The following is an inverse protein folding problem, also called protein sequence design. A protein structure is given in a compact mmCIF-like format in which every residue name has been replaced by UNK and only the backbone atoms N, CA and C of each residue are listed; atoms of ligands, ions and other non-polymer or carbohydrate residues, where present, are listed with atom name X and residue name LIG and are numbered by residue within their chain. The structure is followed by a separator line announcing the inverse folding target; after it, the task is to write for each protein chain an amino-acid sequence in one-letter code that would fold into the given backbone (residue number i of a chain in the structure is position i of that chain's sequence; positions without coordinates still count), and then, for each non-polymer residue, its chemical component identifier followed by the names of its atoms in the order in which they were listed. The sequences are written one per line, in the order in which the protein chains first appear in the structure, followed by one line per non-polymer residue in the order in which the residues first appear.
data_IF_273550038738
#
_entry.id   IF_273550038738
#
_cell.length_a   1.000
_cell.length_b   1.000
_cell.length_c   1.000
_cell.angle_alpha   90.00
_cell.angle_beta   90.00
_cell.angle_gamma   90.00
#
_symmetry.space_group_name_H-M   'P 1'
#
loop_
_entity.id
_entity.type
_entity.pdbx_description
1 polymer ?
#
# COMPACT_ATOMS: atom_id res chain seq x y z
N UNK A 1 -35.66 -19.34 74.68
CA UNK A 1 -36.05 -18.90 73.07
C UNK A 1 -35.21 -18.35 72.43
N UNK A 2 -34.59 -18.86 71.06
CA UNK A 2 -33.32 -18.07 70.76
C UNK A 2 -33.64 -17.67 68.86
N UNK A 3 -33.58 -16.85 68.78
CA UNK A 3 -33.78 -16.02 67.52
C UNK A 3 -32.52 -15.71 66.84
N UNK A 4 -32.22 -16.27 65.43
CA UNK A 4 -31.25 -15.88 65.23
C UNK A 4 -31.29 -14.62 64.04
N UNK A 5 -30.16 -13.74 64.42
CA UNK A 5 -29.72 -12.68 63.86
C UNK A 5 -29.23 -12.84 62.06
N UNK A 6 -30.31 -12.59 61.23
CA UNK A 6 -29.67 -12.60 59.45
C UNK A 6 -29.01 -11.32 59.33
N UNK A 7 -27.84 -11.62 59.22
CA UNK A 7 -26.40 -10.77 58.43
C UNK A 7 -26.92 -10.59 56.78
N UNK A 8 -27.72 -9.48 56.54
CA UNK A 8 -27.65 -9.28 55.37
C UNK A 8 -26.17 -9.12 54.14
N UNK A 9 -25.48 -9.81 53.65
CA UNK A 9 -24.42 -9.19 53.13
C UNK A 9 -24.74 -8.72 52.18
N UNK A 10 -24.44 -7.13 51.57
CA UNK A 10 -24.56 -6.47 50.73
C UNK A 10 -23.58 -6.67 49.60
N UNK A 11 -23.42 -7.51 48.87
CA UNK A 11 -22.34 -7.20 47.76
C UNK A 11 -22.40 -6.46 46.85
N UNK A 12 -21.05 -5.46 47.30
CA UNK A 12 -20.94 -4.19 46.36
C UNK A 12 -19.96 -4.83 45.01
N UNK A 13 -20.78 -5.13 44.05
CA UNK A 13 -20.48 -5.07 42.91
C UNK A 13 -19.92 -3.96 42.07
N UNK A 14 -18.43 -3.86 42.38
CA UNK A 14 -17.71 -2.91 41.78
C UNK A 14 -17.79 -3.53 40.21
N UNK A 15 -18.45 -2.87 39.83
CA UNK A 15 -18.68 -3.06 38.07
C UNK A 15 -17.50 -1.92 37.37
N UNK A 16 -16.21 -2.66 37.19
CA UNK A 16 -14.90 -1.76 36.66
C UNK A 16 -15.23 -1.82 34.44
N UNK A 17 -16.12 -0.72 34.50
CA UNK A 17 -16.06 -0.63 33.42
C UNK A 17 -14.90 -0.57 32.72
N UNK A 18 -13.94 -1.38 31.99
CA UNK A 18 -13.02 -1.44 31.60
C UNK A 18 -13.02 -0.67 29.96
N UNK A 19 -13.16 0.84 30.10
CA UNK A 19 -12.84 1.66 28.83
C UNK A 19 -11.80 1.04 28.25
N UNK A 20 -12.67 0.12 27.03
CA UNK A 20 -11.56 -0.21 26.25
C UNK A 20 -11.60 0.99 24.87
N UNK A 21 -9.95 1.20 25.39
CA UNK A 21 -9.55 2.19 24.73
C UNK A 21 -8.98 1.46 23.51
N UNK A 22 -9.58 1.91 22.57
CA UNK A 22 -9.25 1.16 21.44
C UNK A 22 -8.07 1.88 20.58
N UNK A 23 -7.18 0.87 20.83
CA UNK A 23 -5.43 1.50 20.53
C UNK A 23 -5.97 2.05 19.12
N UNK A 24 -5.38 2.92 18.41
CA UNK A 24 -5.43 3.61 17.14
C UNK A 24 -4.65 2.38 16.03
N UNK A 25 -5.30 2.08 15.49
CA UNK A 25 -5.19 1.17 14.51
C UNK A 25 -3.88 1.64 13.62
N UNK A 26 -2.66 1.17 13.26
CA UNK A 26 -1.94 1.15 13.02
C UNK A 26 -1.90 0.54 11.57
N UNK A 27 -1.42 1.32 10.45
CA UNK A 27 -1.51 0.12 8.84
C UNK A 27 -0.05 0.88 8.29
N UNK A 28 1.11 0.06 8.36
CA UNK A 28 2.51 0.75 7.52
C UNK A 28 2.25 0.23 5.90
N UNK A 29 2.17 1.10 4.73
CA UNK A 29 2.25 0.45 3.51
C UNK A 29 3.55 1.05 3.42
N UNK A 30 4.15 0.45 2.47
CA UNK A 30 5.48 0.67 1.47
C UNK A 30 5.39 0.44 0.24
N UNK A 31 5.47 1.58 -0.49
CA UNK A 31 6.09 1.43 -2.01
C UNK A 31 7.56 0.54 -2.46
N UNK A 32 7.70 -0.14 -3.47
CA UNK A 32 9.24 -0.42 -3.95
C UNK A 32 9.08 -1.12 -5.28
N UNK A 33 9.99 0.11 -6.06
CA UNK A 33 10.49 -0.34 -7.33
C UNK A 33 11.52 -1.31 -6.86
N UNK A 34 11.53 -2.69 -7.69
CA UNK A 34 12.28 -3.78 -6.82
C UNK A 34 12.82 -3.95 -8.12
N UNK A 35 12.81 -3.56 -9.41
CA UNK A 35 13.75 -3.97 -10.56
C UNK A 35 13.73 -5.36 -11.09
N UNK A 36 12.94 -5.89 -11.27
CA UNK A 36 12.82 -7.69 -11.29
C UNK A 36 13.66 -7.95 -10.25
N UNK A 37 14.10 -7.63 -9.20
CA UNK A 37 14.87 -8.10 -7.77
C UNK A 37 16.48 -7.96 -8.65
N UNK A 38 16.70 -6.93 -9.72
CA UNK A 38 17.81 -6.78 -9.88
C UNK A 38 18.44 -5.41 -9.13
N UNK A 39 19.44 -5.84 -8.12
CA UNK A 39 20.25 -5.08 -7.81
C UNK A 39 20.83 -3.76 -8.06
N UNK A 40 21.52 -2.74 -7.78
CA UNK A 40 22.69 -1.52 -8.71
C UNK A 40 23.86 -2.46 -8.70
N UNK A 41 24.50 -4.06 -8.48
CA UNK A 41 25.53 -4.86 -8.67
C UNK A 41 24.81 -5.42 -10.14
N UNK A 42 23.72 -5.02 -10.06
CA UNK A 42 23.13 -6.16 -11.79
C UNK A 42 23.15 -7.38 -11.27
N UNK A 43 23.21 -8.16 -9.99
CA UNK A 43 22.45 -9.31 -9.50
C UNK A 43 21.36 -9.16 -9.42
N UNK A 44 20.41 -10.37 -9.67
CA UNK A 44 18.91 -10.79 -9.12
C UNK A 44 19.20 -11.70 -8.35
N UNK A 45 18.32 -11.12 -7.47
CA UNK A 45 18.44 -11.64 -5.85
C UNK A 45 16.81 -11.42 -5.40
N UNK A 46 15.98 -12.16 -5.36
CA UNK A 46 14.54 -11.89 -4.90
C UNK A 46 14.74 -12.16 -3.57
N UNK A 47 15.39 -12.76 -3.03
CA UNK A 47 15.61 -12.84 -1.44
C UNK A 47 16.43 -11.78 -0.80
N UNK A 48 17.07 -10.84 -1.17
CA UNK A 48 17.10 -9.10 -0.51
C UNK A 48 16.32 -8.43 -0.47
N UNK A 49 15.05 -8.58 -1.63
CA UNK A 49 13.72 -7.94 -1.39
C UNK A 49 12.95 -8.22 -0.32
N UNK A 50 12.81 -9.57 -0.45
CA UNK A 50 11.93 -10.04 0.76
C UNK A 50 12.90 -10.08 2.28
N UNK A 51 14.40 -9.90 2.48
CA UNK A 51 14.90 -9.50 3.22
C UNK A 51 14.32 -7.70 4.14
N UNK A 52 14.53 -7.16 2.49
CA UNK A 52 13.89 -5.49 3.10
C UNK A 52 12.56 -5.36 3.41
N UNK A 53 11.76 -6.46 3.01
CA UNK A 53 10.24 -6.19 3.40
C UNK A 53 10.35 -7.03 4.81
N UNK A 54 10.89 -8.01 5.24
CA UNK A 54 10.99 -8.79 6.39
C UNK A 54 11.46 -7.66 7.46
N UNK A 55 12.74 -6.68 7.17
CA UNK A 55 13.28 -5.68 8.09
C UNK A 55 12.38 -4.91 8.16
N UNK A 56 11.59 -4.00 7.32
CA UNK A 56 10.87 -2.85 7.33
C UNK A 56 9.67 -3.23 8.01
N UNK A 57 9.30 -4.62 8.51
CA UNK A 57 7.83 -5.33 8.83
C UNK A 57 6.66 -4.59 8.40
N UNK A 58 6.45 -4.22 6.96
CA UNK A 58 4.66 -3.25 6.31
C UNK A 58 3.78 -4.73 6.82
N UNK A 59 2.53 -3.92 6.74
CA UNK A 59 1.30 -4.15 6.53
C UNK A 59 1.02 -4.66 4.89
N UNK A 60 1.44 -3.89 4.21
CA UNK A 60 1.08 -3.72 2.91
C UNK A 60 2.53 -3.30 2.02
N UNK A 61 2.79 -3.82 0.86
CA UNK A 61 3.88 -3.34 0.33
C UNK A 61 3.65 -3.24 -1.32
N UNK A 62 3.17 -1.77 -1.69
CA UNK A 62 2.76 -2.21 -3.15
C UNK A 62 4.30 -2.10 -3.88
N UNK A 63 4.22 -2.73 -5.26
CA UNK A 63 5.40 -3.50 -5.52
C UNK A 63 5.75 -2.65 -7.55
N UNK A 64 6.77 -2.20 -7.66
CA UNK A 64 6.56 -1.69 -9.55
C UNK A 64 7.71 -2.66 -9.41
N UNK A 65 7.90 -3.07 -11.16
CA UNK A 65 8.06 -3.68 -11.47
C UNK A 65 8.45 -5.12 -11.47
N UNK A 66 7.29 -6.01 -11.75
CA UNK A 66 7.30 -7.41 -11.03
C UNK A 66 6.96 -8.32 -12.71
N UNK A 67 7.61 -8.87 -12.26
CA UNK A 67 7.83 -10.23 -13.70
C UNK A 67 6.43 -11.20 -13.07
N UNK A 68 6.21 -12.02 -13.58
CA UNK A 68 5.17 -13.61 -13.42
C UNK A 68 5.57 -14.11 -14.59
N UNK A 69 5.76 -15.40 -14.70
CA UNK A 69 6.67 -16.65 -15.45
C UNK A 69 6.95 -15.57 -16.66
N UNK A 70 7.67 -14.77 -16.65
CA UNK A 70 8.92 -14.20 -17.49
C UNK A 70 10.09 -15.08 -18.15
N UNK A 71 10.43 -15.29 -19.05
CA UNK A 71 12.00 -15.94 -19.50
C UNK A 71 13.39 -15.39 -18.13
N UNK A 72 13.10 -14.20 -18.27
CA UNK A 72 14.17 -13.66 -17.52
C UNK A 72 14.38 -13.63 -15.97
N UNK A 73 12.73 -14.61 -15.78
CA UNK A 73 13.02 -15.10 -14.33
C UNK A 73 12.74 -16.40 -14.22
N UNK A 74 13.52 -17.05 -15.25
CA UNK A 74 13.29 -18.33 -15.24
C UNK A 74 11.86 -19.12 -15.27
N UNK A 75 11.12 -18.48 -15.53
CA UNK A 75 9.46 -18.52 -15.67
C UNK A 75 8.79 -18.68 -14.18
N UNK A 76 9.43 -18.18 -13.20
CA UNK A 76 8.74 -18.05 -11.83
C UNK A 76 8.04 -17.38 -11.65
N UNK A 77 6.84 -17.48 -11.07
CA UNK A 77 6.01 -16.56 -10.16
C UNK A 77 6.25 -15.47 -8.88
N UNK A 78 7.48 -14.72 -9.55
CA UNK A 78 7.71 -13.82 -8.52
C UNK A 78 7.28 -13.43 -7.30
N UNK A 79 5.47 -12.84 -7.85
CA UNK A 79 4.74 -12.35 -6.45
C UNK A 79 4.43 -13.43 -5.61
N UNK A 80 4.48 -14.80 -6.00
CA UNK A 80 4.25 -15.68 -5.10
C UNK A 80 5.16 -16.07 -4.32
N UNK A 81 6.56 -16.14 -4.89
CA UNK A 81 7.84 -16.44 -3.88
C UNK A 81 8.01 -15.30 -3.22
N UNK A 82 7.43 -13.86 -3.45
CA UNK A 82 7.64 -13.16 -2.22
C UNK A 82 6.79 -13.01 -0.82
N UNK A 83 5.70 -13.44 -1.33
CA UNK A 83 4.81 -14.04 -0.66
C UNK A 83 4.82 -15.17 0.29
N UNK A 84 5.30 -16.03 0.04
CA UNK A 84 5.99 -16.90 0.38
C UNK A 84 6.99 -16.79 0.91
N UNK A 85 8.07 -15.95 0.98
CA UNK A 85 9.50 -15.66 1.89
C UNK A 85 8.81 -15.08 3.00
N UNK A 86 8.06 -13.94 2.58
CA UNK A 86 7.46 -12.51 3.69
C UNK A 86 6.28 -13.23 4.68
N UNK A 87 5.67 -14.11 4.16
CA UNK A 87 4.58 -14.52 4.99
C UNK A 87 2.87 -14.04 4.40
N UNK A 88 2.92 -13.02 3.55
CA UNK A 88 1.92 -12.41 3.00
C UNK A 88 1.65 -12.33 1.60
N UNK A 89 -0.22 -12.39 1.60
CA UNK A 89 -0.67 -12.80 0.45
C UNK A 89 -0.07 -11.47 -0.87
N UNK A 90 0.00 -12.15 -1.96
CA UNK A 90 0.14 -11.45 -2.74
C UNK A 90 -0.79 -11.55 -3.69
N UNK A 91 -1.07 -10.01 -4.57
CA UNK A 91 -1.66 -9.79 -5.86
C UNK A 91 -1.05 -9.48 -7.00
N UNK A 92 -1.22 -9.66 -7.89
CA UNK A 92 -0.35 -9.37 -9.03
C UNK A 92 -1.77 -8.66 -10.02
N UNK A 93 -1.31 -7.56 -10.39
CA UNK A 93 -1.49 -6.60 -11.14
C UNK A 93 -1.06 -6.69 -13.10
N UNK A 94 -1.17 -6.97 -14.11
CA UNK A 94 -0.66 -7.36 -15.32
C UNK A 94 -0.88 -6.29 -16.05
N UNK A 95 0.18 -5.29 -16.78
CA UNK A 95 -0.04 -4.09 -17.51
C UNK A 95 0.82 -5.15 -18.73
N UNK A 96 1.27 -5.78 -19.37
CA UNK A 96 1.73 -6.43 -20.07
C UNK A 96 1.82 -8.00 -20.47
N UNK A 97 1.68 -8.29 -21.70
CA UNK A 97 2.62 -9.75 -21.63
C UNK A 97 4.02 -8.92 -22.31
N UNK A 98 5.05 -10.36 -21.22
CA UNK A 98 6.02 -9.82 -21.42
C UNK A 98 7.22 -10.98 -21.52
N UNK A 99 8.20 -11.31 -22.35
CA UNK A 99 9.50 -12.58 -22.78
C UNK A 99 8.26 -13.77 -22.43
N UNK A 100 7.19 -14.25 -22.69
CA UNK A 100 6.55 -15.30 -22.16
C UNK A 100 5.71 -15.77 -20.83
N UNK A 101 5.90 -14.52 -20.28
CA UNK A 101 5.13 -14.23 -19.21
C UNK A 101 4.36 -13.02 -19.24
N UNK A 102 4.06 -12.52 -17.62
CA UNK A 102 3.63 -11.11 -17.52
C UNK A 102 4.43 -10.20 -16.87
N UNK A 103 4.45 -8.88 -16.78
CA UNK A 103 4.96 -7.65 -16.31
C UNK A 103 3.82 -6.72 -15.86
N UNK A 104 4.37 -5.96 -14.70
CA UNK A 104 3.79 -5.36 -13.99
C UNK A 104 4.01 -4.58 -12.69
N UNK A 105 2.66 -4.89 -11.77
CA UNK A 105 2.68 -4.46 -10.55
C UNK A 105 2.35 -5.54 -9.65
N UNK A 106 2.38 -5.22 -7.97
CA UNK A 106 1.77 -6.32 -7.16
C UNK A 106 1.44 -5.25 -6.02
N UNK A 107 1.25 -6.17 -4.87
CA UNK A 107 0.62 -5.98 -3.98
C UNK A 107 0.63 -7.39 -2.62
N UNK A 108 1.78 -6.95 -1.84
CA UNK A 108 1.76 -7.93 -1.12
C UNK A 108 1.22 -7.50 0.60
N UNK A 109 0.15 -8.09 1.08
CA UNK A 109 -0.75 -7.59 2.25
C UNK A 109 -0.88 -9.00 3.11
N UNK A 110 -0.82 -8.15 4.57
CA UNK A 110 -0.64 -9.37 5.80
C UNK A 110 -2.19 -10.14 5.71
N UNK A 111 -3.57 -9.26 5.03
CA UNK A 111 -4.38 -10.34 4.73
C UNK A 111 -4.85 -9.71 3.64
N UNK A 112 -5.86 -11.27 3.43
CA UNK A 112 -6.07 -11.07 1.84
C UNK A 112 -7.02 -9.88 1.74
N UNK A 113 -7.07 -9.32 0.40
CA UNK A 113 -8.24 -8.37 -0.19
C UNK A 113 -9.58 -9.12 -0.41
N UNK A 114 -10.52 -8.24 0.01
CA UNK A 114 -11.85 -8.53 -0.24
C UNK A 114 -12.21 -8.70 -1.80
N UNK A 115 -11.53 -7.52 -2.29
CA UNK A 115 -11.63 -8.21 -4.25
C UNK A 115 -10.90 -7.32 -5.03
N UNK A 116 -10.07 -7.54 -5.65
CA UNK A 116 -9.02 -7.38 -6.96
C UNK A 116 -9.61 -6.72 -7.80
N UNK A 117 -9.16 -6.09 -8.75
CA UNK A 117 -9.48 -5.62 -9.76
C UNK A 117 -8.15 -4.76 -10.79
N UNK A 118 -8.24 -4.79 -11.58
CA UNK A 118 -7.09 -3.84 -12.70
C UNK A 118 -7.69 -3.21 -13.77
N UNK A 119 -7.03 -2.06 -13.75
CA UNK A 119 -7.89 -0.82 -14.93
C UNK A 119 -5.92 -0.36 -15.54
N UNK A 120 -6.32 -0.39 -16.77
CA UNK A 120 -5.22 -0.30 -18.07
C UNK A 120 -5.36 1.06 -17.76
N UNK A 121 -3.99 1.87 -17.67
CA UNK A 121 -3.51 2.82 -17.71
C UNK A 121 -2.66 3.46 -19.11
N UNK A 122 -2.76 4.47 -19.73
CA UNK A 122 -2.02 5.03 -21.01
C UNK A 122 -0.09 4.61 -20.75
N UNK A 123 0.54 4.20 -21.53
CA UNK A 123 1.34 4.14 -21.35
C UNK A 123 2.07 3.59 -23.36
N UNK A 124 2.68 4.72 -23.95
CA UNK A 124 2.87 4.21 -25.39
C UNK A 124 4.31 3.12 -25.21
N UNK A 125 5.14 3.94 -24.09
CA UNK A 125 6.28 2.87 -24.44
C UNK A 125 6.26 1.43 -23.99
N UNK A 126 4.96 1.33 -22.61
CA UNK A 126 4.14 0.14 -22.51
C UNK A 126 3.60 0.25 -21.74
N UNK A 127 2.26 -0.01 -21.68
CA UNK A 127 0.73 -0.14 -21.13
C UNK A 127 1.18 -0.38 -19.51
N UNK A 128 0.00 0.78 -18.65
CA UNK A 128 0.50 0.51 -17.57
C UNK A 128 -1.23 0.16 -16.96
N UNK A 129 -0.95 -0.18 -15.56
CA UNK A 129 -2.15 -0.33 -14.54
C UNK A 129 -2.28 0.24 -13.51
N UNK A 130 -3.44 -0.15 -13.05
CA UNK A 130 -3.82 0.45 -11.86
C UNK A 130 -4.58 -0.66 -11.01
N UNK A 131 -3.73 -1.47 -10.20
CA UNK A 131 -4.03 -2.61 -9.31
C UNK A 131 -4.31 -1.96 -8.31
N UNK A 132 -6.16 -2.49 -8.05
CA UNK A 132 -6.52 -1.88 -6.99
C UNK A 132 -7.52 -3.39 -5.84
N UNK A 133 -6.57 -2.90 -4.62
CA UNK A 133 -7.33 -4.14 -3.86
C UNK A 133 -8.24 -3.81 -2.80
N UNK A 134 -9.49 -4.24 -2.56
CA UNK A 134 -9.99 -3.38 -1.58
C UNK A 134 -10.35 -4.41 0.01
N UNK A 135 -10.04 -3.74 0.85
CA UNK A 135 -9.71 -4.23 2.78
C UNK A 135 -11.28 -3.68 3.03
N UNK A 136 -11.62 -4.50 4.06
CA UNK A 136 -12.72 -3.88 4.52
C UNK A 136 -12.67 -2.65 5.46
N UNK A 137 -11.04 -1.52 6.00
CA UNK A 137 -12.24 -0.23 6.35
C UNK A 137 -10.96 0.59 4.97
N UNK A 138 -10.72 -0.12 3.85
CA UNK A 138 -9.71 1.00 3.09
C UNK A 138 -9.83 0.17 1.64
N UNK A 139 -9.28 0.74 0.64
CA UNK A 139 -8.52 0.22 -0.44
C UNK A 139 -7.26 1.07 -1.13
N UNK A 140 -6.41 -0.14 -1.41
CA UNK A 140 -4.93 0.36 -2.00
C UNK A 140 -4.82 -0.15 -3.36
N UNK A 141 -4.57 1.13 -3.73
CA UNK A 141 -4.14 1.35 -5.35
C UNK A 141 -2.79 0.92 -5.44
N UNK A 142 -2.17 0.58 -6.70
CA UNK A 142 -0.22 0.24 -7.02
C UNK A 142 -0.94 0.47 -8.34
N UNK A 143 0.28 1.37 -8.26
CA UNK A 143 0.47 1.99 -10.30
C UNK A 143 1.61 2.60 -10.16
N UNK A 144 2.63 2.00 -11.58
CA UNK A 144 3.40 1.94 -12.26
C UNK A 144 3.65 3.07 -13.02
N UNK A 145 3.35 4.73 -13.56
CA UNK A 145 2.90 5.82 -14.30
C UNK A 145 4.40 5.13 -15.78
N UNK A 146 3.80 5.49 -16.81
CA UNK A 146 5.08 6.47 -17.67
C UNK A 146 5.45 6.86 -18.05
N UNK A 147 6.90 6.50 -18.54
CA UNK A 147 7.75 7.42 -18.60
C UNK A 147 7.43 8.97 -19.42
N UNK A 148 6.24 8.60 -20.14
CA UNK A 148 5.75 9.59 -21.16
C UNK A 148 4.98 10.65 -20.71
N UNK A 149 5.07 12.21 -20.49
CA UNK A 149 4.89 12.94 -19.63
C UNK A 149 3.00 13.00 -20.07
N UNK A 150 2.73 13.16 -21.28
CA UNK A 150 1.00 13.21 -21.89
C UNK A 150 0.22 11.82 -21.26
N UNK A 151 0.93 10.58 -21.18
CA UNK A 151 0.51 9.55 -20.75
C UNK A 151 0.44 9.28 -19.06
N UNK A 152 1.50 9.93 -18.78
CA UNK A 152 1.18 10.30 -17.36
C UNK A 152 -0.18 11.75 -16.67
N UNK A 153 0.10 12.16 -17.34
CA UNK A 153 -1.13 13.21 -16.82
C UNK A 153 -2.75 12.70 -17.87
N UNK A 154 -2.41 11.95 -18.54
CA UNK A 154 -3.91 11.40 -19.14
C UNK A 154 -3.96 9.84 -18.38
N UNK A 155 -3.37 9.38 -17.27
CA UNK A 155 -3.35 8.43 -16.37
C UNK A 155 -4.04 9.12 -15.46
N UNK A 156 -4.12 9.79 -14.88
CA UNK A 156 -4.46 10.46 -13.28
C UNK A 156 -5.83 10.71 -13.26
N UNK A 157 -6.77 11.03 -14.17
CA UNK A 157 -7.79 11.70 -14.31
C UNK A 157 -8.60 9.66 -14.62
N UNK A 158 -7.95 8.92 -15.03
CA UNK A 158 -8.60 7.45 -14.98
C UNK A 158 -8.29 6.71 -13.79
N UNK A 159 -7.61 7.37 -12.37
CA UNK A 159 -7.13 6.90 -10.99
C UNK A 159 -8.38 7.26 -10.23
N UNK A 160 -8.55 8.97 -10.59
CA UNK A 160 -9.38 9.68 -9.80
C UNK A 160 -10.99 8.69 -9.90
N UNK A 161 -11.27 8.89 -11.78
CA UNK A 161 -12.20 7.78 -11.71
C UNK A 161 -13.02 6.72 -11.12
N UNK A 162 -11.48 5.99 -10.87
CA UNK A 162 -11.60 4.40 -10.57
C UNK A 162 -11.93 4.74 -9.51
N UNK A 163 -11.13 5.61 -8.71
CA UNK A 163 -11.68 5.59 -6.99
C UNK A 163 -12.61 6.96 -6.53
N UNK A 164 -13.28 6.94 -7.09
CA UNK A 164 -14.50 8.63 -7.06
C UNK A 164 -15.98 7.42 -6.65
N UNK A 165 -15.51 5.80 -6.93
CA UNK A 165 -16.98 5.04 -6.18
C UNK A 165 -16.31 4.57 -5.23
N UNK A 166 -15.29 4.42 -4.47
CA UNK A 166 -14.88 4.16 -3.69
C UNK A 166 -15.28 4.99 -1.90
N UNK A 167 -16.05 4.17 -0.96
CA UNK A 167 -16.27 5.33 -0.37
C UNK A 167 -15.68 4.88 1.36
N UNK A 168 -14.48 4.03 1.21
CA UNK A 168 -13.58 3.50 1.94
C UNK A 168 -12.30 4.93 1.73
N UNK A 169 -11.86 5.03 2.75
CA UNK A 169 -10.48 5.97 2.18
C UNK A 169 -9.44 4.81 1.74
N UNK A 170 -9.29 5.43 0.38
CA UNK A 170 -7.80 5.24 -0.57
C UNK A 170 -6.77 5.87 -0.50
N UNK A 171 -5.58 4.75 -0.52
CA UNK A 171 -4.28 4.88 -0.29
C UNK A 171 -3.88 3.96 -1.83
N UNK A 172 -2.85 5.44 -2.37
CA UNK A 172 -2.52 4.85 -3.79
C UNK A 172 -0.95 5.15 -3.75
N UNK A 173 -0.01 4.40 -4.55
CA UNK A 173 1.02 4.26 -3.60
C UNK A 173 1.79 3.78 -5.13
N UNK A 174 3.04 4.37 -5.31
CA UNK A 174 3.98 3.42 -6.84
C UNK A 174 4.77 4.46 -7.37
N UNK A 175 5.40 4.32 -8.39
CA UNK A 175 6.48 4.94 -9.04
C UNK A 175 5.60 5.63 -9.97
N UNK A 176 5.85 6.83 -10.04
CA UNK A 176 4.90 7.96 -10.83
C UNK A 176 5.82 8.45 -11.96
N UNK A 177 6.90 8.09 -11.98
CA UNK A 177 8.00 8.71 -12.79
C UNK A 177 7.76 10.21 -13.13
N UNK A 178 7.67 10.73 -11.93
CA UNK A 178 7.69 12.41 -12.24
C UNK A 178 8.21 12.68 -10.91
N UNK A 179 8.92 14.02 -10.59
CA UNK A 179 9.43 14.43 -9.15
C UNK A 179 8.27 15.94 -9.20
N UNK A 180 7.13 16.38 -10.14
CA UNK A 180 6.10 16.94 -10.10
C UNK A 180 4.84 16.85 -9.25
N UNK A 181 5.08 16.97 -7.93
CA UNK A 181 4.06 16.57 -6.82
C UNK A 181 2.93 17.23 -6.89
N UNK A 182 3.06 18.48 -7.22
CA UNK A 182 1.86 19.25 -7.42
C UNK A 182 1.33 19.42 -8.81
N UNK A 183 1.49 18.87 -9.79
CA UNK A 183 1.37 18.40 -11.15
C UNK A 183 -0.22 16.92 -10.80
N UNK A 184 0.90 16.00 -10.31
CA UNK A 184 -0.10 14.94 -9.45
C UNK A 184 -1.16 15.04 -8.83
N UNK A 185 -1.06 15.95 -7.83
CA UNK A 185 -2.10 15.94 -7.19
C UNK A 185 -3.06 17.22 -7.86
N UNK A 186 -2.57 18.14 -8.53
CA UNK A 186 -3.62 18.64 -9.73
C UNK A 186 -4.67 17.79 -10.30
N UNK A 187 -4.09 17.06 -11.08
CA UNK A 187 -4.00 15.98 -12.04
C UNK A 187 -5.53 15.05 -11.70
N UNK A 188 -5.01 14.32 -10.14
CA UNK A 188 -5.70 13.51 -9.22
C UNK A 188 -6.95 14.20 -8.67
N UNK A 189 -6.48 15.75 -8.16
CA UNK A 189 -8.05 16.21 -7.67
C UNK A 189 -8.67 15.44 -6.52
N UNK A 190 -9.80 15.67 -6.10
CA UNK A 190 -10.63 15.02 -5.30
C UNK A 190 -10.11 14.53 -3.91
N UNK A 191 -9.66 15.41 -3.25
CA UNK A 191 -8.92 15.32 -1.87
C UNK A 191 -7.82 14.15 -1.43
N UNK A 192 -7.32 13.94 -2.62
CA UNK A 192 -5.44 13.25 -2.75
C UNK A 192 -4.92 14.20 -2.07
N UNK A 193 -3.97 14.09 -0.68
CA UNK A 193 -2.69 14.33 -0.29
C UNK A 193 -1.82 13.50 -0.12
N UNK A 194 -0.11 14.31 -0.37
CA UNK A 194 0.38 13.42 -0.39
C UNK A 194 0.80 12.78 1.49
N UNK A 195 1.14 11.66 1.41
CA UNK A 195 0.88 11.02 2.75
C UNK A 195 3.32 10.53 3.16
N UNK A 196 3.98 10.45 1.83
CA UNK A 196 4.89 10.37 2.22
C UNK A 196 6.28 11.64 2.25
N UNK A 197 7.09 11.25 2.89
CA UNK A 197 8.24 12.54 3.28
C UNK A 197 8.30 13.12 1.77
N UNK A 198 8.08 14.54 1.47
CA UNK A 198 8.14 15.17 0.70
C UNK A 198 9.70 15.76 0.36
N UNK A 199 10.66 15.56 1.24
CA UNK A 199 12.01 16.01 1.09
C UNK A 199 12.76 15.28 0.91
N UNK A 200 12.74 13.69 0.93
CA UNK A 200 13.42 12.88 0.75
C UNK A 200 13.18 12.51 -0.93
N UNK A 201 14.07 11.99 -1.54
CA UNK A 201 14.72 11.55 -2.69
C UNK A 201 14.60 10.20 -3.06
N UNK A 202 14.09 9.41 -4.14
CA UNK A 202 13.56 8.23 -3.91
C UNK A 202 14.72 7.18 -5.06
N UNK A 203 14.97 8.10 -5.95
CA UNK A 203 15.58 7.90 -7.15
C UNK A 203 17.17 8.60 -7.47
N UNK A 204 17.93 7.91 -8.55
CA UNK A 204 18.53 6.61 -7.40
C UNK A 204 19.00 5.91 -6.29
N UNK A 205 18.78 4.79 -6.06
CA UNK A 205 18.62 4.16 -4.97
C UNK A 205 20.53 4.60 -4.41
N UNK A 206 21.39 4.49 -5.22
CA UNK A 206 22.49 4.47 -4.74
C UNK A 206 23.36 6.20 -4.63
N UNK A 207 22.56 7.02 -5.00
CA UNK A 207 22.79 8.51 -4.83
C UNK A 207 21.20 9.11 -5.52
N UNK A 208 20.13 9.14 -4.20
CA UNK A 208 18.69 10.13 -4.13
C UNK A 208 19.16 11.43 -5.38
N UNK A 209 19.01 11.64 -6.42
CA UNK A 209 18.53 12.97 -6.79
C UNK A 209 17.03 13.73 -7.18
N UNK A 210 16.49 12.93 -7.21
CA UNK A 210 14.99 13.03 -7.73
C UNK A 210 14.16 12.36 -6.44
N UNK A 211 12.91 12.46 -6.29
CA UNK A 211 11.81 11.83 -5.83
C UNK A 211 10.82 11.53 -7.18
N UNK A 212 10.37 10.19 -7.47
CA UNK A 212 9.59 9.77 -8.07
C UNK A 212 8.41 8.90 -7.89
N UNK A 213 9.02 8.15 -6.93
CA UNK A 213 8.05 7.59 -6.00
C UNK A 213 6.73 8.32 -4.96
N UNK A 214 5.70 7.98 -4.78
CA UNK A 214 4.92 8.69 -3.88
C UNK A 214 4.11 7.45 -3.23
N UNK A 215 3.54 7.99 -2.04
CA UNK A 215 2.21 7.02 -0.98
C UNK A 215 1.50 8.41 -0.78
N UNK A 216 0.11 8.67 -1.66
CA UNK A 216 -0.93 9.12 -1.36
C UNK A 216 -2.25 8.75 -0.84
N UNK A 217 -2.95 9.38 -0.04
CA UNK A 217 -4.07 9.34 0.41
C UNK A 217 -5.50 10.20 0.41
N UNK A 218 -6.54 9.18 0.41
CA UNK A 218 -7.70 10.03 0.30
C UNK A 218 -8.44 9.55 1.08
N UNK A 219 -9.90 10.63 1.49
CA UNK A 219 -10.46 10.39 2.72
C UNK A 219 -10.22 9.73 4.36
N UNK A 220 -8.97 10.32 4.44
CA UNK A 220 -8.53 9.40 5.56
C UNK A 220 -8.84 10.67 6.71
N UNK A 221 -9.29 10.06 8.10
CA UNK A 221 -9.15 11.02 8.95
C UNK A 221 -8.55 11.78 9.21
N UNK A 222 -9.50 13.05 9.60
CA UNK A 222 -8.08 14.46 10.17
C UNK A 222 -7.01 13.71 11.26
N UNK A 223 -7.53 12.83 12.13
CA UNK A 223 -6.51 12.44 13.45
C UNK A 223 -5.56 11.37 13.17
N UNK A 224 -5.74 11.07 11.15
CA UNK A 224 -4.76 10.21 10.99
C UNK A 224 -3.05 11.09 10.94
N UNK A 225 -2.32 10.87 11.57
CA UNK A 225 -0.94 10.92 11.93
C UNK A 225 -0.29 9.68 11.05
N UNK A 226 0.74 10.46 10.31
CA UNK A 226 1.83 10.39 9.26
C UNK A 226 3.37 10.11 9.65
N UNK A 227 4.05 8.74 9.40
CA UNK A 227 5.46 8.72 9.97
C UNK A 227 5.90 8.12 8.59
N UNK A 228 6.51 9.09 8.26
CA UNK A 228 7.55 8.85 7.08
C UNK A 228 8.95 8.41 7.40
N UNK A 229 9.45 7.16 6.47
CA UNK A 229 11.05 6.56 6.53
C UNK A 229 12.15 7.71 6.10
N UNK A 230 13.20 7.41 6.07
CA UNK A 230 14.58 8.14 5.84
C UNK A 230 15.54 6.72 4.89
N UNK A 231 14.89 5.81 3.99
CA UNK A 231 15.18 5.38 3.17
C UNK A 231 14.79 4.79 2.27
N UNK A 232 15.25 4.42 1.27
CA UNK A 232 14.49 3.61 0.12
C UNK A 232 14.61 2.34 0.39
N UNK A 233 13.43 1.59 0.20
CA UNK A 233 12.21 2.00 0.13
C UNK A 233 11.08 3.16 0.61
N UNK A 234 10.27 3.82 -0.02
CA UNK A 234 9.48 4.85 0.44
C UNK A 234 8.20 3.48 1.60
N UNK A 235 8.28 4.38 2.70
CA UNK A 235 7.07 3.91 3.27
C UNK A 235 6.13 5.20 4.63
N UNK A 236 5.00 4.47 4.50
CA UNK A 236 4.59 5.44 5.18
C UNK A 236 3.82 4.83 6.91
N UNK A 237 3.31 4.76 8.15
CA UNK A 237 2.75 4.22 9.36
C UNK A 237 1.62 5.64 9.16
N UNK A 238 0.66 5.09 8.58
CA UNK A 238 -0.89 5.81 9.07
C UNK A 238 -1.68 4.88 10.64
N UNK A 239 -2.13 6.04 11.75
CA UNK A 239 -2.78 5.54 12.59
C UNK A 239 -4.05 6.28 12.62
N UNK A 240 -5.19 5.48 12.97
CA UNK A 240 -6.26 6.16 13.27
C UNK A 240 -7.59 5.71 14.14
N UNK A 241 -8.50 5.74 14.85
CA UNK A 241 -9.48 5.14 15.32
C UNK A 241 -10.61 4.80 14.27
N UNK A 242 -10.64 3.52 14.20
CA UNK A 242 -11.89 3.26 13.76
C UNK A 242 -13.52 4.31 14.27
N UNK A 243 -13.94 4.70 13.16
CA UNK A 243 -15.41 5.34 13.49
C UNK A 243 -16.14 3.88 13.89
N UNK A 244 -17.14 3.61 14.85
CA UNK A 244 -18.55 3.13 15.47
C UNK A 244 -18.62 3.04 13.95
N UNK A 245 -18.77 1.91 13.52
CA UNK A 245 -19.77 1.22 12.43
C UNK A 245 -21.21 1.58 12.99
N UNK A 246 -22.23 1.91 12.28
CA UNK A 246 -23.62 2.25 12.97
C UNK A 246 -23.92 0.77 12.64
N UNK A 247 -24.43 0.21 13.78
CA UNK A 247 -24.92 -0.91 14.46
C UNK A 247 -25.74 -1.78 13.47
N UNK A 248 -25.77 -2.71 13.12
CA UNK A 248 -26.43 -3.85 12.35
C UNK A 248 -27.78 -3.73 13.07
#
# INVERSE_FOLDING_TARGET
MKHPLRTLLLALCCGLAAACTQRPERLKLMSYNIRNGIGIDNIQDIGRIARVILREAPDLVALQELDSATLRVDGRYIPGELGRMTGMHATFGRAIGFAGGSYGVGLLSRTEPLAVRSIPLPGREEARVLLMAEFPDYTVCVTHLSLTPEDRHASLPLILQATDTCRKPVLLAGDFNTGDAAAVLAGLGGGFRILSDTTRMTFPSDNPAVRIDYILGRGLPTSATVTASDHCPLWVTLAWKRGKQPGK
#
